data_IF_903054880077
#
_entry.id   IF_903054880077
#
_cell.length_a   1.000
_cell.length_b   1.000
_cell.length_c   1.000
_cell.angle_alpha   90.00
_cell.angle_beta   90.00
_cell.angle_gamma   90.00
#
_symmetry.space_group_name_H-M   'P 1'
#
loop_
_entity.id
_entity.type
_entity.pdbx_description
1 polymer ?
#
# COMPACT_ATOMS: atom_id res chain seq x y z
N UNK A 1 -21.82 -10.29 -5.80
CA UNK A 1 -20.58 -11.18 -6.16
C UNK A 1 -19.18 -9.93 -5.93
N UNK A 2 -19.53 -9.57 -4.86
CA UNK A 2 -18.69 -8.27 -4.33
C UNK A 2 -17.08 -8.66 -3.13
N UNK A 3 -16.09 -8.22 -4.06
CA UNK A 3 -15.58 -8.46 -2.85
C UNK A 3 -14.51 -9.29 -3.50
N UNK A 4 -13.28 -9.89 -4.38
CA UNK A 4 -12.32 -10.53 -4.50
C UNK A 4 -11.19 -10.56 -5.59
N UNK A 5 -11.33 -8.70 -6.16
CA UNK A 5 -10.53 -8.52 -7.03
C UNK A 5 -9.42 -6.96 -6.87
N UNK A 6 -9.32 -6.09 -5.92
CA UNK A 6 -8.69 -5.31 -5.11
C UNK A 6 -7.04 -5.63 -4.59
N UNK A 7 -6.98 -6.23 -3.40
CA UNK A 7 -5.96 -6.74 -2.33
C UNK A 7 -4.95 -7.61 -3.35
N UNK A 8 -5.94 -8.78 -4.09
CA UNK A 8 -5.21 -9.40 -5.01
C UNK A 8 -4.06 -9.12 -5.71
N UNK A 9 -4.61 -8.08 -7.02
CA UNK A 9 -4.04 -7.07 -7.87
C UNK A 9 -2.68 -5.96 -7.35
N UNK A 10 -3.28 -5.56 -6.20
CA UNK A 10 -2.21 -5.23 -5.44
C UNK A 10 -1.23 -6.20 -5.02
N UNK A 11 -1.37 -6.78 -4.38
CA UNK A 11 -0.29 -7.93 -4.23
C UNK A 11 0.23 -8.12 -5.25
N UNK A 12 -0.11 -8.61 -6.11
CA UNK A 12 0.40 -9.00 -7.34
C UNK A 12 1.46 -7.67 -8.38
N UNK A 13 0.76 -6.77 -7.84
CA UNK A 13 2.15 -5.54 -8.86
C UNK A 13 3.32 -5.19 -7.63
N UNK A 14 2.45 -4.50 -6.13
CA UNK A 14 3.59 -4.08 -5.46
C UNK A 14 4.06 -5.09 -4.83
N UNK A 15 4.02 -5.96 -4.79
CA UNK A 15 5.06 -7.26 -4.21
C UNK A 15 6.02 -7.70 -4.80
N UNK A 16 6.04 -8.10 -6.16
CA UNK A 16 6.92 -8.13 -7.33
C UNK A 16 7.87 -7.09 -7.99
N UNK A 17 6.95 -6.12 -7.99
CA UNK A 17 6.93 -4.86 -8.92
C UNK A 17 8.23 -3.62 -7.81
N UNK A 18 7.59 -3.78 -6.47
CA UNK A 18 8.06 -3.09 -6.06
C UNK A 18 8.86 -3.52 -4.53
N UNK A 19 8.25 -3.95 -3.77
CA UNK A 19 8.63 -4.60 -2.61
C UNK A 19 9.48 -5.59 -2.34
N UNK A 20 9.28 -6.47 -3.68
CA UNK A 20 10.77 -7.05 -3.50
C UNK A 20 11.91 -6.77 -4.09
N UNK A 21 11.81 -5.66 -5.28
CA UNK A 21 12.79 -5.14 -6.13
C UNK A 21 13.33 -4.25 -5.24
N UNK A 22 12.99 -2.77 -3.81
CA UNK A 22 13.19 -1.57 -3.27
C UNK A 22 13.74 -2.76 -2.03
N UNK A 23 13.06 -3.96 -1.23
CA UNK A 23 13.38 -3.61 0.21
C UNK A 23 13.65 -5.03 0.29
N UNK A 24 13.35 -6.34 -0.32
CA UNK A 24 13.47 -7.59 -0.51
C UNK A 24 15.34 -7.94 -1.27
N UNK A 25 14.96 -7.89 -2.42
CA UNK A 25 16.18 -7.60 -2.92
C UNK A 25 17.57 -6.91 -1.91
N UNK A 26 17.52 -5.74 -2.01
CA UNK A 26 19.01 -5.06 -1.47
C UNK A 26 18.86 -5.21 0.65
N UNK A 27 17.76 -5.92 1.08
CA UNK A 27 18.11 -5.71 2.46
C UNK A 27 18.37 -7.30 2.79
N UNK A 28 17.43 -7.92 2.70
CA UNK A 28 17.70 -9.65 3.23
C UNK A 28 18.85 -10.34 2.39
N UNK A 29 19.01 -9.90 0.64
CA UNK A 29 19.43 -10.87 -0.46
C UNK A 29 20.16 -10.35 -0.46
N UNK A 30 20.92 -8.88 -0.53
CA UNK A 30 22.67 -8.14 -1.22
C UNK A 30 22.18 -8.18 -2.73
N UNK A 31 21.17 -8.23 -3.42
CA UNK A 31 21.51 -7.95 -4.43
C UNK A 31 20.31 -6.83 -4.78
N UNK A 32 20.81 -6.44 -6.21
CA UNK A 32 20.16 -4.73 -7.01
C UNK A 32 19.25 -4.69 -6.93
N UNK A 33 18.52 -3.73 -7.00
CA UNK A 33 17.05 -3.20 -7.57
C UNK A 33 17.34 -3.17 -8.94
N UNK A 34 16.22 -3.93 -9.53
CA UNK A 34 15.58 -3.58 -10.81
C UNK A 34 14.81 -2.07 -10.63
N UNK A 35 15.21 -1.13 -10.83
CA UNK A 35 14.71 0.39 -11.25
C UNK A 35 13.65 0.70 -12.09
N UNK A 36 13.94 -0.26 -13.21
CA UNK A 36 12.96 0.08 -14.37
C UNK A 36 12.06 -0.97 -14.33
N UNK A 37 11.95 -1.83 -13.52
CA UNK A 37 10.66 -2.59 -13.27
C UNK A 37 10.05 -2.05 -12.31
N UNK A 38 10.46 -1.72 -10.81
CA UNK A 38 10.03 -0.76 -10.20
C UNK A 38 8.73 0.45 -10.86
N UNK A 39 9.52 1.00 -11.89
CA UNK A 39 9.31 2.29 -12.90
C UNK A 39 7.78 2.44 -13.46
N UNK A 40 7.97 1.17 -14.12
CA UNK A 40 6.91 0.33 -15.19
C UNK A 40 5.75 0.13 -14.12
N UNK A 41 6.28 -0.35 -12.51
CA UNK A 41 5.18 -0.86 -12.10
C UNK A 41 4.45 0.57 -11.43
N UNK A 42 5.09 1.43 -10.85
CA UNK A 42 4.35 2.87 -10.54
C UNK A 42 3.75 4.06 -11.43
N UNK A 43 4.33 3.81 -12.95
CA UNK A 43 4.50 4.74 -13.54
C UNK A 43 3.27 4.19 -14.48
N UNK A 44 2.64 2.50 -14.64
CA UNK A 44 2.02 2.20 -15.50
C UNK A 44 1.17 1.35 -15.28
N UNK A 45 1.29 0.62 -14.05
CA UNK A 45 0.33 -0.51 -13.45
C UNK A 45 -0.32 -0.15 -11.91
N UNK A 46 0.24 0.41 -11.68
CA UNK A 46 -0.29 0.97 -10.61
C UNK A 46 -1.63 2.16 -10.37
N UNK A 47 -1.20 3.38 -11.35
CA UNK A 47 -2.47 4.17 -11.20
C UNK A 47 -3.81 3.57 -11.34
N UNK A 48 -4.17 2.81 -12.36
CA UNK A 48 -5.21 2.08 -12.71
C UNK A 48 -6.27 1.90 -11.58
N UNK A 49 -5.12 0.68 -10.97
CA UNK A 49 -6.03 0.49 -9.86
C UNK A 49 -6.31 1.48 -8.51
N UNK A 50 -5.47 1.96 -8.33
CA UNK A 50 -5.77 3.42 -7.21
C UNK A 50 -6.70 4.37 -7.72
N UNK A 51 -6.77 4.45 -9.15
CA UNK A 51 -7.77 5.15 -9.48
C UNK A 51 -8.96 4.46 -9.59
N UNK A 52 -9.28 3.27 -9.85
CA UNK A 52 -10.38 2.02 -9.05
C UNK A 52 -10.44 2.35 -8.04
N UNK A 53 -9.87 1.93 -6.84
CA UNK A 53 -9.35 2.46 -5.00
C UNK A 53 -10.37 3.62 -4.97
N UNK A 54 -9.68 4.77 -5.33
CA UNK A 54 -10.36 6.10 -4.96
C UNK A 54 -12.00 6.16 -5.47
N UNK A 55 -12.36 5.27 -6.54
CA UNK A 55 -13.83 5.35 -6.39
C UNK A 55 -14.60 4.21 -5.97
N UNK A 56 -13.68 3.54 -5.18
CA UNK A 56 -14.79 2.39 -4.36
C UNK A 56 -15.03 2.75 -2.88
N UNK A 57 -13.60 3.55 -2.23
CA UNK A 57 -13.45 4.03 -0.96
C UNK A 57 -14.22 4.97 -0.84
N UNK A 58 -15.45 4.96 0.44
CA UNK A 58 -16.49 5.77 0.36
C UNK A 58 -15.28 7.02 0.93
N UNK A 59 -14.26 7.23 0.76
CA UNK A 59 -13.53 8.39 1.89
C UNK A 59 -13.43 7.99 2.90
N UNK A 60 -13.51 9.62 4.15
CA UNK A 60 -14.12 9.58 5.54
C UNK A 60 -15.14 8.98 5.75
N UNK A 61 -16.01 8.94 4.96
CA UNK A 61 -17.53 8.35 4.87
C UNK A 61 -17.99 6.85 6.06
N UNK A 62 -16.72 6.13 5.39
CA UNK A 62 -16.62 4.74 5.91
C UNK A 62 -16.84 4.65 7.43
N UNK A 63 -16.33 5.64 7.98
CA UNK A 63 -16.26 6.23 9.65
C UNK A 63 -17.50 6.06 10.43
N UNK A 64 -18.79 6.10 9.98
CA UNK A 64 -19.78 6.39 10.76
C UNK A 64 -20.27 4.91 11.39
N UNK A 65 -19.60 3.52 11.30
CA UNK A 65 -19.26 2.51 12.53
C UNK A 65 -18.12 2.03 12.55
N UNK A 66 -16.47 3.40 13.23
CA UNK A 66 -15.37 2.81 13.69
C UNK A 66 -14.99 1.74 13.94
N UNK A 67 -15.50 0.60 13.45
CA UNK A 67 -14.76 -0.72 13.18
C UNK A 67 -14.14 -1.07 11.97
N UNK A 68 -12.84 -1.60 12.03
CA UNK A 68 -11.79 -2.19 10.98
C UNK A 68 -12.10 -3.82 10.85
N UNK A 69 -12.61 -3.94 9.50
CA UNK A 69 -13.07 -5.15 8.89
C UNK A 69 -12.06 -5.45 8.46
N UNK A 70 -12.30 -7.12 7.76
CA UNK A 70 -10.88 -7.94 7.46
C UNK A 70 -10.50 -7.05 6.15
N UNK A 71 -11.20 -6.45 5.35
CA UNK A 71 -11.41 -5.93 3.98
C UNK A 71 -10.42 -4.69 4.40
N UNK A 72 -10.62 -4.00 5.21
CA UNK A 72 -9.16 -3.01 5.25
C UNK A 72 -7.87 -3.23 5.78
N UNK A 73 -8.27 -4.52 6.61
CA UNK A 73 -6.68 -4.94 6.14
C UNK A 73 -5.64 -5.65 5.53
N UNK A 74 -7.04 -6.48 4.64
CA UNK A 74 -6.73 -6.86 3.37
C UNK A 74 -5.79 -5.96 2.07
N UNK A 75 -6.82 -5.04 2.62
CA UNK A 75 -6.22 -3.48 1.52
C UNK A 75 -5.29 -2.50 2.04
N UNK A 76 -4.75 -2.54 2.87
CA UNK A 76 -4.03 -1.83 4.09
C UNK A 76 -3.02 -2.67 4.26
N UNK A 77 -2.48 -3.53 3.86
CA UNK A 77 -1.28 -4.50 4.14
C UNK A 77 -0.47 -4.20 2.71
N UNK A 78 -0.61 -4.39 1.42
CA UNK A 78 -0.42 -3.84 0.68
C UNK A 78 0.18 -2.49 0.18
N UNK A 79 -0.72 -1.48 0.90
CA UNK A 79 -0.22 -0.24 0.56
C UNK A 79 0.86 0.16 2.09
N UNK A 80 1.31 -0.93 2.91
CA UNK A 80 2.30 -0.26 4.28
C UNK A 80 3.55 -0.91 3.46
N UNK A 81 3.61 -2.14 2.17
CA UNK A 81 4.88 -2.48 2.09
C UNK A 81 4.67 -1.25 0.65
N UNK A 82 4.17 -1.18 -0.08
CA UNK A 82 4.67 0.35 -1.07
C UNK A 82 5.32 1.07 -0.20
N UNK A 83 4.74 1.77 1.05
CA UNK A 83 5.38 2.96 1.79
C UNK A 83 6.80 2.49 2.15
N UNK A 84 6.79 1.05 2.98
CA UNK A 84 8.14 0.83 3.17
C UNK A 84 9.60 0.65 1.82
N UNK A 85 8.69 0.59 0.63
CA UNK A 85 9.58 0.97 -0.38
C UNK A 85 9.63 2.00 -0.97
N UNK A 86 9.48 3.11 -0.23
CA UNK A 86 9.46 4.19 -0.18
C UNK A 86 8.37 5.06 -1.37
N UNK A 87 7.49 4.26 -1.98
CA UNK A 87 6.58 4.98 -2.56
C UNK A 87 5.34 5.82 -1.40
N UNK A 88 4.81 6.48 -2.44
CA UNK A 88 3.29 6.95 -1.50
C UNK A 88 2.26 7.12 -2.67
N UNK A 89 0.90 7.50 -1.86
CA UNK A 89 -0.21 7.69 -2.97
C UNK A 89 -0.81 9.14 -2.88
N UNK A 90 -0.41 9.32 -3.99
CA UNK A 90 -0.69 10.59 -4.60
C UNK A 90 -1.92 10.79 -4.16
N UNK A 91 -1.56 12.49 -3.35
CA UNK A 91 -2.75 12.44 -2.14
C UNK A 91 -3.55 13.65 -3.05
N UNK A 92 -2.81 14.57 -4.14
CA UNK A 92 -4.00 15.52 -4.71
C UNK A 92 -4.82 14.62 -6.32
N UNK A 93 -4.24 13.51 -6.58
CA UNK A 93 -5.39 12.69 -7.45
C UNK A 93 -6.10 11.96 -6.90
N UNK A 94 -5.64 11.14 -5.89
CA UNK A 94 -6.55 10.08 -4.89
C UNK A 94 -6.54 10.76 -3.44
N UNK A 95 -7.64 11.52 -3.43
CA UNK A 95 -7.63 11.96 -1.85
C UNK A 95 -8.29 11.24 -0.77
N UNK A 96 -9.24 10.56 -1.32
CA UNK A 96 -10.19 9.30 -0.89
C UNK A 96 -9.13 8.47 0.22
N UNK A 97 -8.25 7.67 -1.19
CA UNK A 97 -7.38 6.68 -0.79
C UNK A 97 -6.52 6.78 0.06
N UNK A 98 -6.16 8.03 -0.31
CA UNK A 98 -4.84 8.75 1.20
C UNK A 98 -5.31 8.87 2.19
N UNK A 99 -6.58 8.94 2.30
CA UNK A 99 -7.30 9.58 3.42
C UNK A 99 -7.72 8.94 4.38
N UNK A 100 -8.03 7.33 3.56
CA UNK A 100 -8.66 5.72 4.04
C UNK A 100 -7.17 5.21 4.05
N UNK A 101 -6.13 5.05 3.83
CA UNK A 101 -4.32 4.92 4.11
C UNK A 101 -4.31 5.41 4.96
N UNK A 102 -4.26 7.00 5.63
CA UNK A 102 -3.82 7.56 6.89
C UNK A 102 -4.90 7.58 8.09
N UNK A 103 -6.40 6.62 7.60
CA UNK A 103 -6.75 6.21 9.03
C UNK A 103 -6.61 5.11 9.16
N UNK A 104 -6.30 3.93 8.65
CA UNK A 104 -5.88 2.37 8.81
C UNK A 104 -4.54 3.04 9.32
N UNK A 105 -3.21 3.57 9.31
CA UNK A 105 -2.26 3.69 9.57
C UNK A 105 -1.89 4.18 10.54
N UNK A 106 -2.99 5.09 11.22
CA UNK A 106 -2.99 5.94 12.42
C UNK A 106 -3.47 4.80 13.86
N UNK A 107 -3.95 3.56 13.33
CA UNK A 107 -4.73 2.54 14.33
C UNK A 107 -3.61 2.42 15.12
N UNK A 108 -3.70 1.67 16.54
CA UNK A 108 -2.55 1.95 17.31
C UNK A 108 -1.56 0.58 16.87
N UNK A 109 -2.46 -0.22 16.76
CA UNK A 109 -1.69 -1.37 16.41
C UNK A 109 -1.27 -1.45 14.84
N UNK A 110 -1.73 -1.03 13.96
CA UNK A 110 -0.77 -0.95 12.69
C UNK A 110 0.30 0.11 12.96
N UNK A 111 0.52 1.35 13.42
CA UNK A 111 1.10 2.05 14.03
C UNK A 111 2.16 1.82 14.47
N UNK A 112 2.46 1.05 15.44
CA UNK A 112 3.01 0.38 16.40
C UNK A 112 4.09 -0.66 15.25
N UNK A 113 2.88 -1.53 14.28
CA UNK A 113 4.03 -2.64 13.91
C UNK A 113 4.71 -1.66 12.26
N UNK A 114 4.49 -0.67 11.93
CA UNK A 114 5.00 0.40 10.65
C UNK A 114 6.25 0.93 11.43
N UNK A 115 6.02 1.44 12.74
CA UNK A 115 7.14 1.68 13.51
C UNK A 115 8.47 0.81 14.25
N UNK A 116 8.37 -0.96 14.21
CA UNK A 116 9.07 -1.74 14.21
C UNK A 116 9.78 -2.13 12.87
N UNK A 117 8.95 -1.99 11.64
CA UNK A 117 9.30 -2.22 10.40
C UNK A 117 10.24 -1.10 9.80
N UNK A 118 9.88 0.40 9.96
CA UNK A 118 10.56 1.29 9.53
C UNK A 118 11.67 1.23 10.63
N UNK A 119 12.01 0.65 11.67
CA UNK A 119 13.69 0.67 12.61
C UNK A 119 14.08 -0.53 12.00
N UNK A 120 13.46 -1.65 11.70
CA UNK A 120 14.24 -2.94 10.80
C UNK A 120 14.89 -2.22 9.54
N UNK A 121 14.12 -1.27 9.17
CA UNK A 121 14.84 -0.70 7.64
C UNK A 121 15.61 0.33 7.75
N UNK A 122 16.35 0.85 9.13
CA UNK A 122 16.51 1.94 9.68
C UNK A 122 16.54 3.65 9.24
N UNK A 123 15.08 3.54 9.17
CA UNK A 123 14.33 4.02 8.97
C UNK A 123 13.79 4.72 9.87
#
# INVERSE_FOLDING_TARGET
MVGRVPDSKLIEKIGPGIFFQRVVKPTPLQQECDEEVVRGTVEEELPPLFDYLEGEVKGAEFLHNKTISLVDIALVCPLISLYLAGESIDAIRRPKLAAYYDYLVAQPVIAARLQQELTMLGR
#
